data_IF_107411594922
#
_entry.id   IF_107411594922
#
_cell.length_a   1.000
_cell.length_b   1.000
_cell.length_c   1.000
_cell.angle_alpha   90.00
_cell.angle_beta   90.00
_cell.angle_gamma   90.00
#
_symmetry.space_group_name_H-M   'P 1'
#
loop_
_entity.id
_entity.type
_entity.pdbx_description
1 polymer ?
#
# COMPACT_ATOMS: atom_id res chain seq x y z
N UNK A 1 73.70 -42.04 -42.50
CA UNK A 1 73.85 -40.77 -42.08
C UNK A 1 72.47 -40.02 -43.01
N UNK A 2 71.46 -39.97 -42.11
CA UNK A 2 71.57 -38.85 -41.13
C UNK A 2 70.21 -37.53 -41.74
N UNK A 3 69.46 -37.54 -41.31
CA UNK A 3 68.39 -36.51 -41.95
C UNK A 3 66.75 -36.88 -40.95
N UNK A 4 66.77 -36.80 -39.90
CA UNK A 4 65.44 -36.63 -39.38
C UNK A 4 64.52 -35.63 -39.96
N UNK A 5 63.48 -36.43 -40.36
CA UNK A 5 62.27 -34.84 -40.45
C UNK A 5 60.71 -35.65 -39.11
N UNK A 6 60.80 -33.92 -37.99
CA UNK A 6 60.16 -34.15 -37.38
C UNK A 6 58.89 -33.75 -37.68
N UNK A 7 57.29 -34.49 -37.48
CA UNK A 7 56.14 -34.04 -38.25
C UNK A 7 55.55 -34.12 -36.35
N UNK A 8 55.56 -32.45 -36.02
CA UNK A 8 54.43 -32.05 -35.10
C UNK A 8 52.96 -32.47 -35.21
N UNK A 9 52.22 -32.50 -34.50
CA UNK A 9 51.04 -33.25 -34.20
C UNK A 9 49.81 -32.24 -34.75
N UNK A 10 48.43 -32.74 -35.13
CA UNK A 10 47.21 -32.52 -34.89
C UNK A 10 46.24 -33.31 -34.99
N UNK A 11 46.76 -33.72 -33.69
CA UNK A 11 44.91 -34.34 -32.77
C UNK A 11 43.56 -33.09 -32.99
N UNK A 12 42.81 -33.31 -33.39
CA UNK A 12 41.65 -32.70 -32.98
C UNK A 12 40.91 -33.24 -31.96
N UNK A 13 40.99 -32.38 -31.27
CA UNK A 13 40.49 -32.74 -29.42
C UNK A 13 38.95 -31.28 -29.86
N UNK A 14 37.91 -31.77 -30.23
CA UNK A 14 36.92 -30.87 -29.75
C UNK A 14 36.30 -30.78 -28.68
N UNK A 15 36.84 -29.97 -27.89
CA UNK A 15 36.35 -29.26 -26.52
C UNK A 15 34.80 -28.30 -27.05
N UNK A 16 34.33 -28.66 -26.67
CA UNK A 16 32.92 -27.82 -27.00
C UNK A 16 33.22 -27.09 -25.42
N UNK A 17 33.46 -25.70 -25.29
CA UNK A 17 33.18 -25.24 -24.20
C UNK A 17 31.80 -24.92 -23.45
N UNK A 18 31.40 -25.92 -22.79
CA UNK A 18 29.66 -25.23 -22.43
C UNK A 18 29.90 -24.33 -21.46
N UNK A 19 29.44 -23.32 -22.14
CA UNK A 19 29.34 -21.93 -21.38
C UNK A 19 28.27 -22.68 -19.87
N UNK A 20 29.30 -21.55 -18.73
CA UNK A 20 28.11 -22.51 -17.51
C UNK A 20 26.92 -21.74 -17.72
N UNK A 21 26.32 -22.33 -17.10
CA UNK A 21 24.19 -22.40 -17.14
C UNK A 21 24.61 -20.66 -16.43
N UNK A 22 24.02 -19.69 -17.25
CA UNK A 22 23.55 -18.22 -17.09
C UNK A 22 22.72 -18.84 -15.16
N UNK A 23 22.74 -17.80 -14.84
CA UNK A 23 22.00 -17.51 -13.12
C UNK A 23 20.22 -17.64 -13.40
N UNK A 24 19.67 -18.60 -13.27
CA UNK A 24 18.50 -18.57 -13.55
C UNK A 24 17.37 -17.70 -12.82
N UNK A 25 16.37 -17.29 -14.18
CA UNK A 25 15.64 -15.77 -13.44
C UNK A 25 15.23 -16.08 -12.50
N UNK A 26 15.37 -15.22 -11.41
CA UNK A 26 14.55 -15.49 -10.18
C UNK A 26 13.11 -14.33 -10.47
N UNK A 27 11.96 -15.19 -10.67
CA UNK A 27 10.98 -14.92 -10.19
C UNK A 27 11.17 -14.26 -9.12
N UNK A 28 10.54 -13.36 -8.68
CA UNK A 28 10.18 -13.31 -6.81
C UNK A 28 9.27 -14.33 -6.42
N UNK A 29 8.09 -14.82 -7.39
CA UNK A 29 7.37 -15.87 -6.73
C UNK A 29 7.80 -17.01 -6.51
N UNK A 30 9.39 -17.29 -6.34
CA UNK A 30 10.16 -18.65 -5.58
C UNK A 30 10.66 -18.24 -3.94
N UNK A 31 11.06 -17.13 -3.45
CA UNK A 31 11.38 -16.94 -2.36
C UNK A 31 10.47 -16.87 -0.74
N UNK A 32 9.03 -17.17 -1.05
CA UNK A 32 8.45 -17.18 -0.04
C UNK A 32 6.80 -18.16 -0.30
N UNK A 33 7.07 -18.54 -1.68
CA UNK A 33 5.63 -19.68 -1.85
C UNK A 33 5.61 -20.68 -0.76
N UNK A 34 4.18 -20.76 -0.45
CA UNK A 34 3.80 -21.20 0.31
C UNK A 34 3.77 -21.58 1.59
N UNK A 35 4.48 -20.13 2.26
CA UNK A 35 4.11 -19.12 3.39
C UNK A 35 2.83 -18.38 3.97
N UNK A 36 2.46 -19.27 4.67
CA UNK A 36 1.40 -19.14 5.36
C UNK A 36 0.94 -17.67 6.35
N UNK A 37 0.56 -16.66 5.76
CA UNK A 37 0.54 -15.29 6.28
C UNK A 37 0.42 -15.42 8.22
N UNK A 38 -0.24 -16.26 8.87
CA UNK A 38 -0.65 -16.44 10.10
C UNK A 38 0.48 -17.30 10.58
N UNK A 39 1.77 -17.91 9.89
CA UNK A 39 3.21 -18.38 10.40
C UNK A 39 4.48 -17.06 10.40
N UNK A 40 4.18 -16.41 9.55
CA UNK A 40 4.52 -14.85 9.63
C UNK A 40 4.00 -13.74 8.88
N UNK A 41 3.56 -12.99 9.99
CA UNK A 41 2.45 -12.28 9.23
C UNK A 41 3.22 -11.14 9.07
N UNK A 42 4.30 -10.73 8.85
CA UNK A 42 5.19 -9.47 8.41
C UNK A 42 4.92 -9.72 6.71
N UNK A 43 5.23 -10.86 6.63
CA UNK A 43 5.09 -11.00 4.95
C UNK A 43 3.47 -10.84 4.54
N UNK A 44 2.39 -10.10 5.23
CA UNK A 44 1.32 -9.10 4.74
C UNK A 44 1.79 -8.05 4.19
N UNK A 45 2.95 -6.88 4.21
CA UNK A 45 3.63 -6.23 3.99
C UNK A 45 3.75 -6.51 2.04
N UNK A 46 4.34 -7.37 2.18
CA UNK A 46 4.78 -7.77 0.73
C UNK A 46 3.23 -8.05 0.12
N UNK A 47 2.12 -7.94 0.23
CA UNK A 47 1.13 -7.76 -0.27
C UNK A 47 0.91 -6.47 -0.62
N UNK A 48 1.31 -5.52 -0.01
CA UNK A 48 1.08 -3.94 -0.43
C UNK A 48 1.94 -3.93 -1.92
N UNK A 49 3.88 -4.55 -1.65
CA UNK A 49 4.60 -4.42 -2.87
C UNK A 49 3.89 -4.70 -3.86
N UNK A 50 3.41 -5.91 -4.00
CA UNK A 50 2.17 -7.35 -4.93
C UNK A 50 1.31 -5.74 -5.81
N UNK A 51 0.72 -5.47 -5.08
CA UNK A 51 -0.75 -4.55 -5.50
C UNK A 51 -0.15 -2.86 -6.26
N UNK A 52 1.38 -2.73 -5.33
CA UNK A 52 2.03 -1.35 -6.47
C UNK A 52 2.11 -1.81 -7.67
N UNK A 53 3.41 -2.65 -7.70
CA UNK A 53 3.64 -3.18 -9.08
C UNK A 53 2.86 -3.87 -10.26
N UNK A 54 1.58 -4.59 -9.49
CA UNK A 54 0.40 -4.92 -10.60
C UNK A 54 -0.21 -3.59 -11.41
N UNK A 55 -0.28 -2.43 -10.23
CA UNK A 55 -1.25 -1.34 -10.26
C UNK A 55 -0.29 -0.67 -11.30
N UNK A 56 1.53 -0.03 -11.25
CA UNK A 56 2.24 0.42 -12.37
C UNK A 56 2.36 -0.30 -13.62
N UNK A 57 2.11 -1.27 -13.00
CA UNK A 57 2.15 -2.33 -14.77
C UNK A 57 0.84 -2.05 -15.70
N UNK A 58 -0.63 -1.62 -15.34
CA UNK A 58 -1.53 -1.38 -15.73
C UNK A 58 -1.52 0.32 -16.23
N UNK A 59 -1.04 1.26 -15.42
CA UNK A 59 -0.80 2.54 -15.22
C UNK A 59 -0.11 2.29 -16.63
N UNK A 60 1.08 1.72 -16.52
CA UNK A 60 2.08 1.90 -17.64
C UNK A 60 1.14 1.57 -18.88
N UNK A 61 0.60 0.51 -18.99
CA UNK A 61 -0.23 -0.23 -20.40
C UNK A 61 -1.06 0.79 -20.87
N UNK A 62 -1.92 1.64 -19.84
CA UNK A 62 -3.09 2.77 -20.41
C UNK A 62 -2.15 3.44 -21.05
N UNK A 63 -0.74 4.15 -20.58
CA UNK A 63 -0.05 5.04 -20.94
C UNK A 63 0.12 5.08 -22.23
N UNK A 64 1.18 3.99 -22.41
CA UNK A 64 1.44 3.05 -23.29
C UNK A 64 0.41 3.69 -24.73
N UNK A 65 -0.88 3.12 -24.74
CA UNK A 65 -2.05 2.59 -25.22
C UNK A 65 -2.33 4.22 -25.86
N UNK A 66 -2.33 5.14 -25.04
CA UNK A 66 -2.87 6.12 -24.84
C UNK A 66 -1.95 7.30 -25.72
N UNK A 67 -1.02 6.74 -25.83
CA UNK A 67 0.34 7.57 -26.63
C UNK A 67 0.45 7.01 -27.97
N UNK A 68 0.33 6.06 -28.42
CA UNK A 68 -0.11 5.24 -29.78
C UNK A 68 -1.30 5.59 -30.43
N UNK A 69 -2.21 5.79 -29.58
CA UNK A 69 -3.39 5.99 -30.49
C UNK A 69 -3.32 7.31 -30.85
N UNK A 70 -2.77 8.54 -30.45
CA UNK A 70 -2.70 9.70 -30.91
C UNK A 70 -3.87 10.79 -30.47
N UNK A 71 -5.04 10.22 -29.59
CA UNK A 71 -5.74 10.71 -29.57
C UNK A 71 -6.02 11.39 -27.85
N UNK A 72 -5.98 12.41 -27.72
CA UNK A 72 -6.67 13.19 -26.42
C UNK A 72 -7.69 13.02 -26.27
N UNK A 73 -7.73 11.92 -25.13
CA UNK A 73 -9.13 11.54 -24.50
C UNK A 73 -9.12 12.31 -22.76
N UNK A 74 -9.63 13.37 -22.61
CA UNK A 74 -9.56 14.01 -21.14
C UNK A 74 -9.76 13.45 -20.29
N UNK A 75 -10.91 12.31 -20.44
CA UNK A 75 -11.42 11.69 -19.44
C UNK A 75 -10.42 10.37 -19.04
N UNK A 76 -9.91 9.78 -19.56
CA UNK A 76 -8.73 9.00 -19.63
C UNK A 76 -7.52 9.68 -19.12
N UNK A 77 -7.11 10.76 -18.95
CA UNK A 77 -5.99 11.83 -18.91
C UNK A 77 -6.39 11.81 -17.17
N UNK A 78 -7.79 12.33 -17.09
CA UNK A 78 -8.05 12.30 -15.72
C UNK A 78 -7.99 11.54 -14.63
N UNK A 79 -8.63 10.06 -15.40
CA UNK A 79 -8.79 8.63 -14.72
C UNK A 79 -7.43 8.45 -14.27
N UNK A 80 -6.23 8.67 -15.10
CA UNK A 80 -4.36 8.47 -15.30
C UNK A 80 -3.72 9.27 -13.81
N UNK A 81 -4.36 10.34 -14.19
CA UNK A 81 -3.86 11.39 -12.81
C UNK A 81 -4.26 10.89 -11.54
N UNK A 82 -5.95 10.75 -11.54
CA UNK A 82 -6.80 10.53 -9.94
C UNK A 82 -5.41 9.31 -9.24
N UNK A 83 -5.58 8.28 -10.82
CA UNK A 83 -4.83 6.32 -9.73
C UNK A 83 -3.63 7.22 -9.52
N UNK A 84 -3.00 7.75 -9.98
CA UNK A 84 -1.55 8.23 -9.98
C UNK A 84 -1.25 9.25 -8.47
N UNK A 85 -2.25 9.98 -8.34
CA UNK A 85 -2.66 10.67 -7.01
C UNK A 85 -2.72 10.13 -5.97
N UNK A 86 -3.43 8.75 -5.87
CA UNK A 86 -4.15 7.77 -4.87
C UNK A 86 -2.93 6.73 -4.61
N UNK A 87 -2.24 6.68 -5.62
CA UNK A 87 -0.62 5.65 -5.94
C UNK A 87 0.39 6.62 -5.27
N UNK A 88 0.71 7.93 -4.97
CA UNK A 88 1.51 8.74 -4.40
C UNK A 88 1.12 8.71 -2.91
N UNK A 89 -0.07 8.98 -2.32
CA UNK A 89 -0.40 9.03 -1.39
C UNK A 89 -0.25 7.90 -0.30
N UNK A 90 -0.31 6.35 -0.96
CA UNK A 90 -0.55 5.23 -0.06
C UNK A 90 0.74 4.72 -0.72
N UNK A 91 1.96 5.57 -1.48
CA UNK A 91 3.39 4.95 -1.34
C UNK A 91 3.98 5.94 -0.18
N UNK A 92 4.00 6.88 -0.09
CA UNK A 92 4.35 7.66 0.90
C UNK A 92 4.09 7.65 2.59
N UNK A 93 2.72 6.82 3.02
CA UNK A 93 2.64 6.42 3.65
C UNK A 93 2.74 5.20 3.90
N UNK A 94 3.18 4.38 3.45
CA UNK A 94 3.48 2.98 3.28
C UNK A 94 5.49 2.73 3.36
N UNK A 95 6.36 4.40 2.55
CA UNK A 95 7.65 4.51 3.11
C UNK A 95 7.91 5.05 4.58
N UNK A 96 7.04 5.89 4.88
CA UNK A 96 7.03 6.54 6.02
C UNK A 96 7.12 5.47 7.06
N UNK A 97 5.43 4.72 7.06
CA UNK A 97 5.97 2.99 7.99
C UNK A 97 6.94 2.49 7.96
N UNK A 98 7.40 1.99 7.05
CA UNK A 98 8.65 1.36 7.49
C UNK A 98 9.84 2.00 7.91
N UNK A 99 9.79 3.66 7.43
CA UNK A 99 10.70 4.01 7.59
C UNK A 99 10.76 4.32 10.02
N UNK A 100 9.99 4.59 9.51
CA UNK A 100 9.38 4.40 11.35
C UNK A 100 9.30 3.45 12.34
N UNK A 101 8.94 2.82 11.37
CA UNK A 101 8.52 1.30 12.60
C UNK A 101 9.15 0.11 11.99
N UNK A 102 8.75 -0.26 10.67
CA UNK A 102 9.54 -1.38 10.30
C UNK A 102 11.42 -1.58 10.24
N UNK A 103 11.82 -0.47 9.67
CA UNK A 103 13.19 -0.63 9.53
C UNK A 103 13.66 0.08 10.76
N UNK A 104 13.04 0.91 11.83
CA UNK A 104 13.46 1.11 13.21
C UNK A 104 13.89 -0.02 14.06
N UNK A 105 12.25 -0.86 13.73
CA UNK A 105 12.28 -2.11 14.84
C UNK A 105 13.63 -3.12 14.40
N UNK A 106 13.90 -3.60 13.38
CA UNK A 106 14.90 -3.96 12.55
C UNK A 106 16.51 -3.61 12.93
N UNK A 107 16.33 -2.04 13.36
CA UNK A 107 17.96 -1.47 13.43
C UNK A 107 18.26 -1.63 14.79
N UNK A 108 17.33 -2.12 15.59
CA UNK A 108 17.34 -2.76 16.96
C UNK A 108 18.33 -3.34 17.38
N UNK A 109 18.01 -4.47 16.55
CA UNK A 109 18.60 -5.91 16.21
C UNK A 109 19.50 -6.43 15.38
N UNK A 110 19.29 -5.71 14.33
CA UNK A 110 20.30 -5.87 12.85
C UNK A 110 20.94 -4.70 12.76
N UNK A 111 21.91 -3.91 12.93
CA UNK A 111 22.69 -2.74 12.65
C UNK A 111 23.50 -2.45 11.17
N UNK A 112 23.28 -1.32 10.85
CA UNK A 112 23.33 -0.89 9.51
C UNK A 112 23.15 -1.19 8.55
N UNK A 113 21.65 -1.43 8.23
CA UNK A 113 20.95 -2.37 7.30
C UNK A 113 19.68 -1.23 6.48
N UNK A 114 19.28 -0.59 7.33
CA UNK A 114 18.19 0.55 6.81
C UNK A 114 18.19 1.85 6.46
N UNK A 115 19.54 2.70 6.42
CA UNK A 115 20.11 3.90 5.87
C UNK A 115 19.32 3.77 4.61
N UNK A 116 19.75 3.07 3.86
CA UNK A 116 20.13 3.12 2.30
C UNK A 116 18.38 3.23 2.31
N UNK A 117 17.87 2.42 2.67
CA UNK A 117 16.06 2.54 2.07
C UNK A 117 15.15 3.53 1.79
N UNK A 118 15.32 4.30 2.91
CA UNK A 118 15.35 5.42 3.50
C UNK A 118 15.54 6.75 2.35
N UNK A 119 16.95 6.44 1.55
CA UNK A 119 17.21 7.57 0.85
C UNK A 119 16.60 7.16 -0.75
N UNK A 120 16.13 5.68 -0.87
CA UNK A 120 15.88 4.94 -1.88
C UNK A 120 14.26 5.86 -1.83
N UNK A 121 13.70 5.61 -0.57
CA UNK A 121 12.07 6.67 -0.66
C UNK A 121 12.11 7.85 -1.12
N UNK A 122 13.06 8.63 -1.09
CA UNK A 122 13.31 10.06 -1.13
C UNK A 122 13.32 10.18 -2.33
N UNK A 123 14.32 9.35 -3.21
CA UNK A 123 14.54 9.89 -5.10
C UNK A 123 13.72 9.07 -5.37
N UNK A 124 12.44 8.44 -4.84
CA UNK A 124 11.47 7.61 -5.95
C UNK A 124 10.26 8.63 -5.23
N UNK A 125 10.00 9.50 -4.96
CA UNK A 125 9.05 10.41 -4.10
C UNK A 125 9.12 11.64 -5.65
N UNK A 126 10.43 11.70 -5.31
CA UNK A 126 10.83 13.00 -6.80
C UNK A 126 10.68 12.64 -8.06
N UNK A 127 9.95 11.25 -8.28
CA UNK A 127 9.81 10.53 -10.08
C UNK A 127 8.10 10.69 -9.74
N UNK A 128 7.73 11.01 -9.27
CA UNK A 128 6.30 11.40 -8.99
C UNK A 128 5.86 12.37 -9.43
N UNK A 129 6.92 13.66 -8.83
CA UNK A 129 6.50 14.91 -9.62
C UNK A 129 6.58 14.92 -10.72
N UNK A 130 7.87 14.60 -11.68
CA UNK A 130 7.65 14.61 -12.75
C UNK A 130 6.70 13.81 -13.77
N UNK A 131 5.83 12.67 -13.30
CA UNK A 131 4.83 12.01 -13.92
C UNK A 131 3.40 13.23 -13.66
N UNK A 132 2.94 13.98 -12.56
CA UNK A 132 2.26 15.02 -11.97
C UNK A 132 2.59 16.68 -13.12
N UNK A 133 3.84 16.97 -13.39
CA UNK A 133 4.42 18.00 -14.15
C UNK A 133 3.68 17.49 -15.79
N UNK A 134 3.89 16.00 -15.99
CA UNK A 134 2.90 15.61 -17.28
C UNK A 134 2.02 15.70 -17.78
N UNK A 135 1.04 15.40 -16.28
CA UNK A 135 -0.37 15.43 -16.05
C UNK A 135 -0.56 16.83 -16.39
N UNK A 136 -0.37 17.95 -15.88
CA UNK A 136 -0.83 19.33 -15.85
C UNK A 136 -0.39 19.96 -17.29
N UNK A 137 0.85 19.68 -18.17
CA UNK A 137 1.06 20.34 -19.41
C UNK A 137 -0.48 19.29 -20.11
N UNK A 138 -0.53 17.63 -20.09
CA UNK A 138 -1.74 17.17 -21.26
C UNK A 138 -2.96 18.22 -20.83
N UNK A 139 -2.90 18.23 -19.64
CA UNK A 139 -4.60 19.03 -19.28
C UNK A 139 -4.99 20.39 -20.17
N UNK A 140 -3.52 21.25 -20.01
CA UNK A 140 -3.39 22.33 -20.79
C UNK A 140 -4.13 22.03 -22.11
N UNK A 141 -4.44 23.21 -23.05
CA UNK A 141 -5.51 23.20 -24.21
C UNK A 141 -4.14 23.46 -25.03
N UNK A 142 -3.05 22.77 -25.10
CA UNK A 142 -1.72 23.20 -26.07
C UNK A 142 -2.12 22.00 -27.40
N UNK A 143 -1.72 22.49 -28.37
CA UNK A 143 -1.70 21.83 -29.63
C UNK A 143 -0.68 20.33 -29.89
N UNK A 144 0.41 20.79 -29.20
CA UNK A 144 1.85 19.71 -29.30
C UNK A 144 0.96 18.81 -28.00
N UNK A 145 0.19 17.66 -28.11
CA UNK A 145 0.28 16.86 -27.25
C UNK A 145 1.14 15.24 -26.95
N UNK A 146 2.01 15.34 -28.63
CA UNK A 146 2.78 13.75 -28.82
C UNK A 146 3.99 14.18 -27.38
N UNK A 147 4.82 14.98 -27.70
CA UNK A 147 6.15 15.02 -26.17
C UNK A 147 5.82 14.98 -24.51
N UNK A 148 4.89 15.88 -24.46
CA UNK A 148 4.02 15.37 -23.16
C UNK A 148 3.48 13.98 -22.92
N UNK A 149 2.92 13.03 -23.74
CA UNK A 149 2.71 11.67 -23.88
C UNK A 149 4.17 10.54 -23.48
N UNK A 150 4.52 11.16 -24.43
CA UNK A 150 5.83 10.31 -24.73
C UNK A 150 6.73 10.45 -23.20
N UNK A 151 6.95 12.02 -22.79
CA UNK A 151 7.55 11.63 -21.50
C UNK A 151 6.99 11.05 -20.66
N UNK A 152 5.48 11.18 -20.36
CA UNK A 152 4.77 10.91 -19.12
C UNK A 152 5.01 8.93 -19.45
N UNK A 153 5.04 8.55 -20.41
CA UNK A 153 4.96 6.93 -20.80
C UNK A 153 6.96 6.68 -19.94
N UNK A 154 7.76 7.93 -20.33
CA UNK A 154 8.73 7.51 -19.99
C UNK A 154 9.19 7.67 -18.32
N UNK A 155 8.24 8.47 -17.77
CA UNK A 155 8.51 8.88 -16.44
C UNK A 155 8.03 7.78 -15.46
N UNK A 156 6.91 7.52 -16.30
CA UNK A 156 6.12 6.01 -15.16
C UNK A 156 6.74 4.90 -15.84
N UNK A 157 7.14 4.68 -16.72
CA UNK A 157 8.34 3.61 -16.66
C UNK A 157 9.56 3.45 -16.22
N UNK A 158 9.92 4.64 -15.41
CA UNK A 158 10.78 4.65 -14.60
C UNK A 158 10.48 4.99 -13.25
N UNK A 159 9.48 5.34 -12.75
CA UNK A 159 9.05 5.15 -11.38
C UNK A 159 8.80 3.57 -11.19
N UNK A 160 8.05 2.84 -12.29
CA UNK A 160 7.41 1.59 -12.03
C UNK A 160 9.20 0.41 -11.79
N UNK A 161 10.13 0.80 -12.53
CA UNK A 161 11.57 0.16 -12.89
C UNK A 161 12.03 0.68 -11.61
N UNK A 162 11.93 1.98 -10.69
CA UNK A 162 12.15 2.02 -9.26
C UNK A 162 11.69 1.37 -8.36
N UNK A 163 10.60 1.33 -8.16
CA UNK A 163 9.44 1.04 -7.44
C UNK A 163 9.78 -0.67 -6.89
N UNK A 164 9.87 -1.48 -8.23
CA UNK A 164 9.96 -2.84 -8.58
C UNK A 164 10.99 -3.33 -7.95
N UNK A 165 12.54 -2.58 -8.48
CA UNK A 165 14.07 -2.84 -8.02
C UNK A 165 13.82 -2.52 -6.14
N UNK A 166 13.15 -1.37 -6.29
CA UNK A 166 13.15 -1.17 -4.61
C UNK A 166 13.06 -2.22 -3.53
N UNK A 167 11.62 -2.38 -4.23
CA UNK A 167 10.43 -3.35 -3.10
C UNK A 167 11.29 -5.02 -3.31
N UNK A 168 12.07 -5.36 -4.37
CA UNK A 168 12.54 -6.99 -4.83
C UNK A 168 13.74 -6.77 -3.58
N UNK A 169 14.62 -5.63 -3.11
CA UNK A 169 15.71 -5.38 -2.86
C UNK A 169 15.12 -5.90 -1.09
N UNK A 170 14.22 -4.95 -0.48
CA UNK A 170 13.51 -5.22 0.72
C UNK A 170 13.16 -6.92 0.67
N UNK A 171 12.53 -7.21 -0.04
CA UNK A 171 12.05 -8.33 -0.01
C UNK A 171 13.29 -9.51 -0.10
N UNK A 172 14.54 -9.43 -0.90
CA UNK A 172 15.42 -10.22 -0.50
C UNK A 172 16.35 -10.06 0.74
N UNK A 173 16.08 -8.78 1.39
CA UNK A 173 17.12 -8.58 1.80
C UNK A 173 16.78 -8.21 3.54
N UNK A 174 15.61 -7.49 3.73
CA UNK A 174 15.12 -7.41 4.67
C UNK A 174 14.12 -8.18 5.22
N UNK A 175 12.98 -8.32 4.49
CA UNK A 175 12.21 -9.64 4.89
C UNK A 175 12.46 -10.81 5.63
N UNK A 176 13.89 -11.57 5.39
CA UNK A 176 14.58 -12.58 5.24
C UNK A 176 14.85 -12.50 7.37
N UNK A 177 15.58 -11.02 7.52
CA UNK A 177 16.04 -10.90 8.33
C UNK A 177 14.77 -10.64 9.72
N UNK A 178 13.68 -10.12 9.09
CA UNK A 178 12.71 -9.60 9.96
C UNK A 178 11.95 -11.10 10.23
N UNK A 179 11.82 -11.97 9.29
CA UNK A 179 11.46 -13.13 9.65
C UNK A 179 12.45 -14.17 10.58
N UNK A 180 13.93 -13.89 10.41
CA UNK A 180 14.38 -14.25 11.23
C UNK A 180 14.51 -13.83 12.68
N UNK A 181 14.60 -12.74 12.83
CA UNK A 181 14.87 -11.63 14.20
C UNK A 181 13.34 -11.74 15.23
N UNK A 182 12.34 -11.62 14.82
CA UNK A 182 11.18 -11.13 15.38
C UNK A 182 9.91 -12.82 15.28
N UNK A 183 9.47 -13.11 16.03
CA UNK A 183 8.55 -13.79 16.51
C UNK A 183 7.20 -13.70 15.31
N UNK A 184 6.28 -14.81 15.20
CA UNK A 184 5.26 -14.21 14.80
C UNK A 184 4.28 -13.40 15.27
N UNK A 185 4.45 -13.44 17.25
CA UNK A 185 3.61 -12.38 17.59
C UNK A 185 4.12 -11.08 17.28
N UNK A 186 5.46 -11.30 17.48
CA UNK A 186 6.05 -9.91 17.39
C UNK A 186 6.12 -8.66 15.99
N UNK A 187 6.44 -10.02 14.83
CA UNK A 187 5.85 -9.66 13.74
C UNK A 187 4.43 -8.88 13.49
N UNK A 188 3.12 -9.55 14.03
CA UNK A 188 2.24 -9.37 13.78
C UNK A 188 1.86 -8.13 14.73
N UNK A 189 2.56 -7.86 15.47
CA UNK A 189 2.45 -6.40 16.30
C UNK A 189 3.34 -5.26 15.40
N UNK A 190 4.24 -5.84 15.11
CA UNK A 190 4.48 -4.83 13.53
C UNK A 190 3.57 -4.50 12.36
N UNK A 191 3.21 -5.44 12.22
CA UNK A 191 2.39 -5.21 11.06
C UNK A 191 1.15 -4.41 11.26
N UNK A 192 0.40 -4.26 12.36
CA UNK A 192 -0.22 -3.24 13.50
C UNK A 192 -0.28 -2.03 13.77
N UNK A 193 1.20 -1.81 13.82
CA UNK A 193 1.66 -0.67 14.48
C UNK A 193 1.96 0.22 12.81
N UNK A 194 2.36 -0.69 11.36
CA UNK A 194 2.48 -0.15 10.29
C UNK A 194 1.31 0.39 10.09
N UNK A 195 -0.23 -0.38 10.34
CA UNK A 195 -1.41 -0.26 9.86
C UNK A 195 -2.14 1.29 10.26
N UNK A 196 -1.71 0.94 11.88
CA UNK A 196 -2.21 2.13 12.85
C UNK A 196 -1.34 3.40 12.29
N UNK A 197 -0.20 3.46 11.21
CA UNK A 197 0.37 4.74 11.10
C UNK A 197 -0.01 5.12 9.10
N UNK A 198 -1.23 4.74 9.28
CA UNK A 198 -2.10 4.77 8.05
C UNK A 198 -3.31 5.44 8.58
N UNK A 199 -4.00 7.13 7.60
CA UNK A 199 -5.13 7.36 8.21
C UNK A 199 -6.06 6.46 8.07
N UNK A 200 -7.28 6.38 8.94
CA UNK A 200 -7.74 4.99 8.94
C UNK A 200 -8.45 5.12 7.96
N UNK A 201 -9.38 6.33 7.24
CA UNK A 201 -9.83 6.30 5.83
C UNK A 201 -8.70 6.10 4.33
N UNK A 202 -8.06 6.13 4.74
CA UNK A 202 -6.57 5.71 3.63
C UNK A 202 -6.63 4.08 3.69
N UNK A 203 -6.45 3.54 5.20
CA UNK A 203 -6.05 2.38 5.32
C UNK A 203 -7.60 1.04 4.81
N UNK A 204 -8.56 1.79 5.45
CA UNK A 204 -9.92 1.16 4.39
C UNK A 204 -9.75 0.67 2.95
N UNK A 205 -9.20 2.08 2.32
CA UNK A 205 -9.25 2.01 0.79
C UNK A 205 -7.87 0.86 0.48
N UNK A 206 -6.97 1.12 1.33
CA UNK A 206 -5.35 0.30 1.30
C UNK A 206 -6.29 -1.57 0.97
N UNK A 207 -6.55 -1.79 2.13
CA UNK A 207 -7.41 -2.93 2.20
C UNK A 207 -8.13 -3.17 1.34
N UNK A 208 -9.04 -2.79 0.56
CA UNK A 208 -10.15 -2.95 -0.08
C UNK A 208 -9.63 -3.14 -1.42
N UNK A 209 -8.36 -2.26 -1.58
CA UNK A 209 -7.41 -2.59 -2.93
C UNK A 209 -6.62 -3.52 -3.16
N UNK A 210 -6.06 -3.71 -2.05
CA UNK A 210 -5.11 -5.06 -1.92
C UNK A 210 -5.74 -6.29 -1.80
N UNK A 211 -7.31 -6.55 -1.33
CA UNK A 211 -8.15 -7.65 -1.33
C UNK A 211 -8.66 -8.04 -2.69
N UNK A 212 -8.87 -6.87 -3.55
CA UNK A 212 -9.36 -7.24 -4.45
C UNK A 212 -8.45 -7.68 -5.60
N UNK A 213 -7.25 -7.53 -5.68
CA UNK A 213 -6.06 -8.18 -6.32
C UNK A 213 -5.53 -9.68 -6.33
N UNK A 214 -5.94 -10.13 -4.93
CA UNK A 214 -6.05 -11.62 -4.67
C UNK A 214 -7.05 -12.38 -5.08
N UNK A 215 -6.53 -13.85 -5.40
CA UNK A 215 -7.07 -14.83 -5.42
C UNK A 215 -8.09 -15.32 -4.31
N UNK A 216 -8.84 -16.03 -4.29
CA UNK A 216 -10.07 -16.49 -3.51
C UNK A 216 -9.53 -17.16 -1.93
N UNK A 217 -8.27 -17.72 -2.46
CA UNK A 217 -7.20 -18.74 -1.33
C UNK A 217 -6.68 -17.40 -0.52
N UNK A 218 -5.80 -16.72 -1.27
CA UNK A 218 -5.00 -15.78 -0.64
C UNK A 218 -5.91 -14.80 0.24
N UNK A 219 -7.61 -14.38 -0.33
CA UNK A 219 -7.94 -13.33 0.56
C UNK A 219 -8.19 -14.00 2.12
N UNK A 220 -9.08 -15.45 1.79
CA UNK A 220 -8.80 -16.51 3.26
C UNK A 220 -7.55 -16.34 4.27
N UNK A 221 -6.47 -16.15 3.77
CA UNK A 221 -5.29 -16.07 4.40
C UNK A 221 -5.10 -15.02 4.92
N UNK A 222 -5.31 -13.75 4.14
CA UNK A 222 -5.61 -12.08 4.35
C UNK A 222 -6.65 -12.43 5.84
N UNK A 223 -7.39 -12.70 5.84
CA UNK A 223 -8.53 -12.40 6.46
C UNK A 223 -8.00 -13.22 8.00
N UNK A 224 -7.99 -14.36 8.21
CA UNK A 224 -6.66 -14.96 9.13
C UNK A 224 -5.87 -14.50 9.55
N UNK A 225 -4.74 -13.84 9.12
CA UNK A 225 -4.00 -12.51 9.03
C UNK A 225 -4.11 -11.51 9.96
N UNK A 226 -5.31 -11.41 9.53
CA UNK A 226 -5.59 -9.75 9.95
C UNK A 226 -6.27 -10.17 11.56
N UNK A 227 -7.11 -10.98 11.90
CA UNK A 227 -7.08 -11.99 13.19
C UNK A 227 -6.18 -11.86 14.17
N UNK A 228 -4.99 -12.54 13.34
CA UNK A 228 -3.55 -12.37 14.25
C UNK A 228 -3.04 -11.20 14.76
N UNK A 229 -3.19 -10.38 13.42
CA UNK A 229 -2.42 -8.94 13.45
C UNK A 229 -3.45 -7.69 14.59
N UNK A 230 -4.50 -8.07 14.09
CA UNK A 230 -5.34 -6.91 14.94
C UNK A 230 -5.55 -7.26 16.37
N UNK A 231 -4.54 -6.53 17.07
CA UNK A 231 -4.91 -6.85 18.64
C UNK A 231 -5.65 -7.92 18.88
N UNK A 232 -6.30 -8.70 20.57
CA UNK A 232 -7.04 -9.05 21.06
C UNK A 232 -8.50 -8.75 21.69
N UNK A 233 -8.71 -7.53 20.90
CA UNK A 233 -10.09 -6.90 20.47
C UNK A 233 -10.99 -7.01 19.58
N UNK A 234 -11.72 -8.19 19.79
CA UNK A 234 -12.83 -8.54 18.83
C UNK A 234 -13.65 -7.73 18.03
N UNK A 235 -13.80 -6.21 18.47
CA UNK A 235 -14.91 -5.47 17.92
C UNK A 235 -14.23 -4.78 16.72
N UNK A 236 -12.54 -4.43 17.09
CA UNK A 236 -11.89 -3.96 15.96
C UNK A 236 -10.89 -4.73 15.01
N UNK A 237 -11.24 -6.28 15.14
CA UNK A 237 -11.34 -7.15 14.83
C UNK A 237 -12.20 -7.46 13.52
N UNK A 238 -13.25 -7.56 14.19
CA UNK A 238 -14.74 -7.65 13.39
C UNK A 238 -14.71 -6.05 12.37
N UNK A 239 -14.35 -5.30 12.81
CA UNK A 239 -14.51 -3.70 11.71
C UNK A 239 -13.47 -3.69 10.52
N UNK A 240 -11.64 -3.82 11.23
CA UNK A 240 -11.25 -4.02 10.05
C UNK A 240 -11.36 -5.20 8.93
N UNK A 241 -11.60 -6.34 9.40
CA UNK A 241 -12.02 -7.64 8.63
C UNK A 241 -13.46 -7.33 7.45
N UNK A 242 -14.17 -6.11 8.18
CA UNK A 242 -15.59 -6.18 7.73
C UNK A 242 -14.98 -5.36 6.07
N UNK A 243 -13.34 -4.45 6.36
CA UNK A 243 -13.19 -3.57 5.35
C UNK A 243 -12.58 -4.83 3.54
N UNK A 244 -12.30 -5.50 4.15
CA UNK A 244 -11.96 -6.36 3.32
C UNK A 244 -12.97 -7.11 2.10
N UNK A 245 -14.34 -6.98 3.00
CA UNK A 245 -15.47 -7.47 1.88
C UNK A 245 -15.84 -6.80 1.09
N UNK A 246 -15.47 -6.18 0.16
CA UNK A 246 -16.32 -5.38 -1.24
C UNK A 246 -16.17 -6.27 -2.74
N UNK A 247 -17.45 -7.38 -2.84
CA UNK A 247 -17.11 -7.63 -4.38
C UNK A 247 -17.91 -7.18 -4.81
N UNK A 248 -17.68 -5.59 -5.72
CA UNK A 248 -18.08 -5.20 -7.18
C UNK A 248 -17.39 -4.03 -7.67
N UNK A 249 -17.29 -4.24 -8.83
CA UNK A 249 -16.48 -3.64 -10.37
C UNK A 249 -15.25 -3.05 -9.87
N UNK A 250 -14.68 -2.85 -11.05
CA UNK A 250 -12.83 -2.29 -10.38
C UNK A 250 -12.64 -0.95 -9.73
N UNK A 251 -11.66 -1.39 -8.41
CA UNK A 251 -11.90 -0.30 -7.34
C UNK A 251 -11.57 0.91 -7.97
N UNK A 252 -11.20 1.18 -8.64
CA UNK A 252 -11.06 2.44 -9.36
C UNK A 252 -12.18 3.36 -10.48
N UNK A 253 -13.20 2.31 -10.67
CA UNK A 253 -14.19 2.70 -11.64
C UNK A 253 -15.23 2.47 -10.24
N UNK A 254 -15.48 2.16 -9.52
CA UNK A 254 -16.70 1.91 -8.59
C UNK A 254 -16.32 3.57 -7.79
N UNK A 255 -15.64 4.25 -7.57
CA UNK A 255 -15.11 4.95 -5.96
C UNK A 255 -14.44 6.42 -6.36
N UNK A 256 -15.54 6.99 -7.46
CA UNK A 256 -15.32 8.38 -7.72
C UNK A 256 -14.80 9.50 -7.22
N UNK A 257 -14.98 9.13 -6.13
CA UNK A 257 -14.47 10.49 -4.90
C UNK A 257 -13.05 10.43 -4.34
N UNK A 258 -12.05 9.88 -5.20
CA UNK A 258 -10.36 9.75 -4.82
C UNK A 258 -9.70 11.39 -5.08
N UNK A 259 -9.95 12.05 -6.51
CA UNK A 259 -10.09 13.31 -6.63
C UNK A 259 -10.08 14.50 -5.21
N UNK A 260 -11.11 14.12 -4.39
CA UNK A 260 -11.52 15.11 -3.69
C UNK A 260 -10.60 14.30 -2.29
N UNK A 261 -10.79 13.17 -1.70
CA UNK A 261 -9.69 12.67 -0.99
C UNK A 261 -8.13 13.32 -0.84
N UNK A 262 -8.09 13.28 -1.94
CA UNK A 262 -6.05 13.31 -2.12
C UNK A 262 -5.65 15.05 -2.01
N UNK A 263 -7.22 16.09 -1.94
CA UNK A 263 -6.90 17.33 -1.11
C UNK A 263 -7.23 17.29 0.08
N UNK A 264 -7.80 16.55 0.95
CA UNK A 264 -7.55 16.19 2.43
C UNK A 264 -6.47 15.54 2.91
N UNK A 265 -5.87 14.92 1.98
CA UNK A 265 -4.55 14.22 2.50
C UNK A 265 -3.12 14.82 2.58
N UNK A 266 -3.45 16.11 1.61
CA UNK A 266 -2.45 17.04 1.19
C UNK A 266 -2.61 18.13 2.38
N UNK A 267 -2.72 18.03 3.40
CA UNK A 267 -3.25 19.13 4.36
C UNK A 267 -3.67 20.71 3.99
N UNK A 268 -4.41 20.97 3.55
CA UNK A 268 -4.49 21.67 2.74
C UNK A 268 -6.02 22.33 3.04
N UNK A 269 -6.47 21.56 3.40
CA UNK A 269 -8.69 21.03 3.26
C UNK A 269 -8.54 21.73 4.80
N UNK A 270 -10.24 22.80 4.76
CA UNK A 270 -10.56 23.28 5.90
C UNK A 270 -11.39 22.62 6.63
N UNK A 271 -11.86 22.41 7.88
CA UNK A 271 -13.17 21.19 8.40
C UNK A 271 -14.41 21.65 7.76
N UNK A 272 -14.85 22.76 6.93
CA UNK A 272 -15.52 22.94 6.16
C UNK A 272 -15.22 21.96 4.94
N UNK A 273 -14.47 21.49 4.32
CA UNK A 273 -13.90 21.01 2.94
C UNK A 273 -14.75 19.16 3.72
N UNK A 274 -14.14 19.06 4.67
CA UNK A 274 -14.49 17.51 5.01
C UNK A 274 -15.87 17.31 4.72
N UNK A 275 -17.28 18.05 5.42
CA UNK A 275 -18.30 18.05 5.33
C UNK A 275 -19.08 18.16 4.34
N UNK A 276 -18.44 18.90 3.40
CA UNK A 276 -19.11 19.02 1.80
C UNK A 276 -18.64 17.38 0.97
N UNK A 277 -17.88 16.55 1.35
CA UNK A 277 -17.46 15.52 0.62
C UNK A 277 -18.69 14.25 1.38
N UNK A 278 -18.95 14.02 2.41
CA UNK A 278 -19.78 13.00 3.21
C UNK A 278 -21.22 14.34 3.34
N UNK A 279 -21.77 14.66 2.51
CA UNK A 279 -23.26 15.22 3.41
C UNK A 279 -23.81 14.83 3.75
N UNK A 280 -23.60 14.37 5.20
CA UNK A 280 -24.83 14.43 6.48
C UNK A 280 -26.22 14.44 5.70
N UNK A 281 -26.83 13.19 5.37
CA UNK A 281 -28.38 12.88 5.21
C UNK A 281 -28.72 12.71 6.88
N UNK A 282 -28.34 13.86 7.51
CA UNK A 282 -29.49 14.31 8.92
C UNK A 282 -30.55 15.63 8.47
N UNK A 283 -31.52 15.22 7.64
CA UNK A 283 -32.45 15.65 7.70
C UNK A 283 -32.68 16.21 9.22
N UNK A 284 -32.72 17.31 9.60
CA UNK A 284 -33.30 18.08 10.21
C UNK A 284 -34.39 18.40 9.71
N UNK A 285 -35.57 17.53 10.28
CA UNK A 285 -36.64 18.42 9.25
C UNK A 285 -36.78 19.95 9.73
N UNK A 286 -38.30 20.48 8.39
CA UNK A 286 -39.10 21.06 8.65
C UNK A 286 -40.29 20.67 7.35
N UNK A 287 -41.32 20.39 8.22
CA UNK A 287 -42.23 20.05 7.20
C UNK A 287 -42.67 20.61 5.62
N UNK A 288 -43.09 19.89 4.78
CA UNK A 288 -44.92 19.63 4.17
C UNK A 288 -44.47 19.17 2.98
N UNK A 289 -45.52 18.24 3.03
CA UNK A 289 -46.50 17.70 2.13
C UNK A 289 -45.67 17.04 0.70
N UNK A 290 -46.40 15.62 0.68
CA UNK A 290 -46.46 14.89 -0.09
C UNK A 290 -46.13 14.33 -1.36
N UNK A 291 -46.57 12.63 -0.60
CA UNK A 291 -47.15 11.41 -1.63
C UNK A 291 -46.43 11.17 -3.04
N UNK A 292 -45.65 10.52 -2.86
CA UNK A 292 -45.64 9.47 -3.97
C UNK A 292 -44.23 8.80 -4.39
N UNK A 293 -44.16 7.63 -3.49
CA UNK A 293 -43.50 6.21 -4.15
C UNK A 293 -42.46 5.50 -3.09
N UNK A 294 -44.13 4.57 -2.17
CA UNK A 294 -43.85 3.14 -1.64
C UNK A 294 -43.09 2.53 -2.60
N UNK A 295 -41.69 2.03 -2.84
CA UNK A 295 -41.15 0.72 -2.62
C UNK A 295 -39.79 0.70 -2.55
N UNK A 296 -39.42 -0.62 -1.11
CA UNK A 296 -38.17 -0.84 -1.17
C UNK A 296 -37.34 0.28 -0.57
N UNK A 297 -37.19 -0.19 0.72
CA UNK A 297 -35.99 0.36 1.91
C UNK A 297 -36.85 0.05 3.31
N UNK A 298 -36.40 -1.49 3.53
CA UNK A 298 -37.14 -1.99 4.55
C UNK A 298 -35.64 -2.75 4.91
N UNK A 299 -33.83 -2.82 4.68
CA UNK A 299 -32.93 -3.06 5.60
C UNK A 299 -31.86 -2.24 5.35
N UNK A 300 -31.73 -1.79 6.83
CA UNK A 300 -30.58 -0.88 6.93
C UNK A 300 -30.19 0.22 8.31
N UNK A 301 -31.47 0.35 9.06
CA UNK A 301 -31.24 1.59 9.70
C UNK A 301 -30.84 0.74 11.22
N UNK A 302 -30.56 -1.08 11.19
CA UNK A 302 -30.14 -1.01 12.11
C UNK A 302 -28.42 -1.33 12.45
N UNK A 303 -28.00 -1.60 10.89
CA UNK A 303 -26.58 -1.64 10.53
C UNK A 303 -25.63 -0.35 11.20
N UNK A 304 -26.11 0.56 10.68
CA UNK A 304 -25.08 1.43 11.22
C UNK A 304 -24.44 2.17 12.64
N UNK A 305 -25.77 2.33 13.72
CA UNK A 305 -25.71 2.32 15.00
C UNK A 305 -24.94 1.05 15.60
N UNK A 306 -24.87 -0.01 15.09
CA UNK A 306 -24.27 -1.03 15.36
C UNK A 306 -22.68 -0.57 14.76
N UNK A 307 -22.49 -0.44 13.71
CA UNK A 307 -20.77 0.12 13.62
C UNK A 307 -20.57 1.00 14.66
N UNK A 308 -21.42 2.27 14.42
CA UNK A 308 -20.53 3.05 15.42
C UNK A 308 -20.84 2.83 17.07
N UNK A 309 -21.70 1.36 17.56
CA UNK A 309 -21.55 1.53 18.62
C UNK A 309 -20.16 0.61 19.02
N UNK A 310 -19.42 -0.52 17.95
CA UNK A 310 -18.35 -0.99 17.68
C UNK A 310 -16.99 -0.05 17.36
N UNK A 311 -17.13 0.99 16.95
CA UNK A 311 -16.38 1.45 17.38
C UNK A 311 -15.90 2.49 18.42
N UNK A 312 -16.87 3.11 19.43
CA UNK A 312 -17.11 3.34 20.60
C UNK A 312 -17.09 2.47 21.44
N UNK A 313 -17.20 1.08 21.29
CA UNK A 313 -16.52 0.24 22.06
C UNK A 313 -14.80 0.07 22.23
N UNK A 314 -14.61 -0.28 21.01
CA UNK A 314 -12.98 -0.21 20.88
C UNK A 314 -12.65 1.00 21.25
N UNK A 315 -12.84 2.13 20.68
CA UNK A 315 -12.22 3.27 21.08
C UNK A 315 -11.95 3.25 22.43
N UNK A 316 -12.85 2.69 23.21
CA UNK A 316 -13.38 3.34 24.67
C UNK A 316 -12.20 2.35 25.69
N UNK A 317 -12.18 1.15 24.69
CA UNK A 317 -11.01 0.27 25.11
C UNK A 317 -9.66 0.90 25.02
N UNK A 318 -9.23 0.69 23.78
CA UNK A 318 -7.92 1.00 23.40
C UNK A 318 -7.26 2.26 23.70
N UNK A 319 -8.03 2.95 24.09
CA UNK A 319 -7.82 4.84 25.00
C UNK A 319 -7.75 4.08 26.57
N UNK A 320 -7.97 3.22 27.00
CA UNK A 320 -8.12 2.28 28.63
C UNK A 320 -6.86 2.01 28.72
N UNK A 321 -5.99 1.07 27.64
CA UNK A 321 -4.96 0.63 27.41
C UNK A 321 -3.80 1.43 26.85
N UNK A 322 -4.26 2.09 26.11
CA UNK A 322 -3.06 3.63 26.25
C UNK A 322 -2.80 3.82 27.57
N UNK A 323 -3.80 4.58 28.11
CA UNK A 323 -4.07 5.04 29.39
C UNK A 323 -2.65 4.38 30.41
N UNK A 324 -3.58 3.17 30.19
CA UNK A 324 -2.58 2.14 31.81
C UNK A 324 -1.17 2.06 31.27
N UNK A 325 -0.60 1.94 29.97
CA UNK A 325 0.33 1.91 29.55
C UNK A 325 1.65 3.29 29.82
N UNK A 326 1.02 4.17 29.23
CA UNK A 326 1.06 5.30 29.59
C UNK A 326 1.48 5.50 31.15
N UNK A 327 0.99 4.98 31.87
CA UNK A 327 1.07 5.18 33.27
C UNK A 327 2.41 3.97 33.72
N UNK A 328 2.61 3.24 33.18
CA UNK A 328 3.38 1.97 33.52
C UNK A 328 5.14 3.06 32.97
N UNK A 329 5.22 3.47 31.35
CA UNK A 329 5.61 4.28 31.11
C UNK A 329 6.29 5.13 32.23
N UNK A 330 5.36 6.02 32.49
CA UNK A 330 5.97 6.89 34.09
C UNK A 330 6.17 6.18 34.91
N UNK A 331 6.15 4.69 35.10
CA UNK A 331 7.06 4.71 35.99
C UNK A 331 8.15 3.62 36.15
N UNK A 332 8.38 3.57 34.79
CA UNK A 332 9.45 2.81 34.20
C UNK A 332 10.65 4.18 33.50
N UNK A 333 11.92 3.42 33.54
CA UNK A 333 13.15 4.32 32.97
C UNK A 333 13.07 4.11 31.61
N UNK A 334 12.15 3.29 30.60
CA UNK A 334 12.84 2.62 28.96
C UNK A 334 11.18 3.63 28.59
N UNK A 335 11.23 4.82 28.34
CA UNK A 335 10.13 5.97 27.56
C UNK A 335 9.88 6.33 25.67
N UNK A 336 11.27 5.50 25.17
CA UNK A 336 10.94 6.18 24.18
C UNK A 336 10.49 5.82 22.98
N UNK A 337 10.49 4.11 22.74
CA UNK A 337 9.96 3.45 21.50
C UNK A 337 8.37 3.08 21.88
N UNK A 338 8.41 2.63 23.61
CA UNK A 338 6.74 2.38 23.79
C UNK A 338 5.80 3.75 23.81
N UNK A 339 6.55 5.07 23.60
CA UNK A 339 6.02 6.19 23.78
C UNK A 339 5.39 6.34 22.41
N UNK A 340 6.30 6.03 21.35
CA UNK A 340 5.60 6.60 19.89
C UNK A 340 4.78 5.53 19.37
N UNK A 341 4.69 4.28 19.80
CA UNK A 341 3.84 2.98 19.23
C UNK A 341 2.36 3.83 19.73
N UNK A 342 2.45 4.10 21.45
CA UNK A 342 1.17 4.22 21.93
C UNK A 342 0.46 6.08 21.19
N UNK A 343 1.40 6.77 20.65
CA UNK A 343 0.96 7.93 20.14
C UNK A 343 0.39 7.76 18.54
N UNK A 344 1.02 6.30 17.94
CA UNK A 344 0.31 6.26 16.43
C UNK A 344 -0.72 5.65 17.04
N UNK A 345 -1.28 4.68 17.77
CA UNK A 345 -2.78 4.01 18.14
C UNK A 345 -4.12 5.22 18.73
N UNK A 346 -3.30 6.30 19.29
CA UNK A 346 -3.99 7.40 19.68
C UNK A 346 -4.39 7.79 18.69
N UNK A 347 -3.54 8.34 17.44
CA UNK A 347 -3.77 8.89 16.40
C UNK A 347 -4.74 8.49 15.29
N UNK A 348 -4.25 7.13 15.02
CA UNK A 348 -5.57 5.99 14.50
C UNK A 348 -6.82 5.83 15.02
N UNK A 349 -7.34 6.07 16.56
CA UNK A 349 -8.21 5.93 17.34
C UNK A 349 -8.87 7.78 17.53
N UNK A 350 -8.19 8.50 17.08
CA UNK A 350 -8.69 10.07 17.08
C UNK A 350 -9.26 10.13 15.45
N UNK A 351 -8.70 10.07 14.61
CA UNK A 351 -8.93 9.13 13.23
C UNK A 351 -10.73 8.74 13.02
N UNK A 352 -10.19 7.70 13.79
CA UNK A 352 -11.66 6.71 14.19
C UNK A 352 -12.90 7.75 14.32
N UNK A 353 -12.77 8.41 15.66
CA UNK A 353 -13.53 9.68 15.99
C UNK A 353 -14.30 10.64 15.06
N UNK A 354 -12.79 10.82 14.45
CA UNK A 354 -14.00 12.36 13.39
C UNK A 354 -14.44 11.40 12.28
N UNK A 355 -14.26 10.45 11.92
CA UNK A 355 -14.57 10.02 10.59
C UNK A 355 -16.13 9.19 10.66
N UNK A 356 -15.91 8.27 11.99
CA UNK A 356 -17.34 7.45 12.41
C UNK A 356 -17.91 7.90 13.66
#
# INVERSE_FOLDING_TARGET
>A
MDGGEGKCAGQDDGDEEEEPPGPPPLTAEGAFAGVRLEDAPIMFLVLFHRTFRTELLELSRIAAEAAESGLRCGDMILDLRRRFEFLKVVYEYHCTAEDEVIFQALDVRVKNVVCTYSLEHKSIDELFNSIFHCFNILVSEDEDIFKPYQELVFCIGTLQASICQHMMKEEKQVFPLLIKQFSSEEQASLVWQFMCSIPVMLLEKILQWITFSLSPDDQFDVERCIKEVVLKDKLLEEVVTSWLGNKKRSFFEANDNYAKGAQFLNGIASFQDILNVYPSNGESGEEQKSKNAKSIYTTGRGKLTDVVHLWHGAIRKALREILDELYRIRSSSNTSSTLSSLVVQLIFFADILIFY
#
